data_IF_774127040138
#
_entry.id   IF_774127040138
#
_cell.length_a   1.000
_cell.length_b   1.000
_cell.length_c   1.000
_cell.angle_alpha   90.00
_cell.angle_beta   90.00
_cell.angle_gamma   90.00
#
_symmetry.space_group_name_H-M   'P 1'
#
loop_
_entity.id
_entity.type
_entity.pdbx_description
1 polymer ?
#
# COMPACT_ATOMS: atom_id res chain seq x y z
N UNK A 1 -32.45 9.57 -40.15
CA UNK A 1 -31.87 8.14 -39.28
C UNK A 1 -30.23 7.82 -39.44
N UNK A 2 -30.06 8.00 -37.94
CA UNK A 2 -28.80 7.76 -37.70
C UNK A 2 -28.91 6.62 -37.69
N UNK A 3 -27.90 5.57 -38.28
CA UNK A 3 -27.37 4.22 -37.87
C UNK A 3 -26.24 4.60 -36.94
N UNK A 4 -26.38 3.95 -35.96
CA UNK A 4 -25.13 3.90 -34.71
C UNK A 4 -24.82 2.40 -35.24
N UNK A 5 -23.23 2.73 -35.81
CA UNK A 5 -22.56 1.47 -35.64
C UNK A 5 -22.22 1.20 -34.26
N UNK A 6 -22.48 0.24 -33.96
CA UNK A 6 -22.37 -0.75 -32.98
C UNK A 6 -20.51 -1.07 -33.32
N UNK A 7 -19.52 -0.97 -32.85
CA UNK A 7 -18.49 -1.50 -32.82
C UNK A 7 -18.43 -2.70 -31.68
N UNK A 8 -19.01 -4.03 -32.54
CA UNK A 8 -18.28 -5.20 -31.78
C UNK A 8 -16.75 -5.60 -31.67
N UNK A 9 -16.53 -5.27 -30.27
CA UNK A 9 -15.08 -5.26 -30.17
C UNK A 9 -15.13 -7.15 -30.18
N UNK A 10 -14.79 -7.67 -31.60
CA UNK A 10 -14.30 -9.02 -31.06
C UNK A 10 -12.96 -9.44 -30.28
N UNK A 11 -12.91 -9.95 -29.00
CA UNK A 11 -12.29 -10.25 -28.41
C UNK A 11 -11.82 -11.65 -29.11
N UNK A 12 -10.57 -11.42 -29.93
CA UNK A 12 -10.40 -12.70 -30.55
C UNK A 12 -9.15 -13.54 -30.21
N UNK A 13 -8.29 -12.60 -29.16
CA UNK A 13 -7.58 -13.76 -28.78
C UNK A 13 -7.54 -14.07 -27.16
N UNK A 14 -7.48 -15.41 -26.71
CA UNK A 14 -7.56 -16.25 -25.64
C UNK A 14 -6.27 -15.46 -24.72
N UNK A 15 -6.39 -14.92 -23.71
CA UNK A 15 -5.33 -14.36 -23.07
C UNK A 15 -4.21 -15.08 -22.96
N UNK A 16 -2.85 -14.78 -23.45
CA UNK A 16 -1.83 -15.43 -23.51
C UNK A 16 -1.37 -15.89 -21.44
N UNK A 17 -1.31 -17.44 -21.00
CA UNK A 17 -1.06 -17.52 -19.78
C UNK A 17 0.22 -18.06 -19.50
N UNK A 18 0.35 -17.14 -18.39
CA UNK A 18 1.81 -17.42 -17.44
C UNK A 18 2.04 -17.69 -16.09
N UNK A 19 2.48 -19.25 -16.00
CA UNK A 19 2.38 -19.55 -14.54
C UNK A 19 3.83 -19.50 -14.06
N UNK A 20 3.85 -18.75 -12.94
CA UNK A 20 4.64 -18.04 -11.85
C UNK A 20 4.48 -18.87 -10.73
N UNK A 21 5.68 -19.91 -9.95
CA UNK A 21 5.66 -20.60 -8.85
C UNK A 21 6.19 -19.33 -7.53
N UNK A 22 5.84 -19.45 -6.84
CA UNK A 22 6.17 -18.38 -5.48
C UNK A 22 6.28 -18.61 -4.32
N UNK A 23 6.60 -18.63 -2.89
CA UNK A 23 6.13 -18.99 -2.01
C UNK A 23 5.52 -18.11 -1.16
N UNK A 24 5.28 -16.74 -1.27
CA UNK A 24 4.68 -15.61 -0.57
C UNK A 24 3.99 -14.85 -2.26
N UNK A 25 3.07 -14.93 -2.04
CA UNK A 25 2.26 -13.86 -2.98
C UNK A 25 2.01 -12.79 -2.52
N UNK A 26 2.13 -11.52 -3.06
CA UNK A 26 1.42 -10.07 -2.62
C UNK A 26 0.75 -9.41 -3.64
N UNK A 27 -0.32 -9.30 -3.51
CA UNK A 27 -1.59 -8.89 -4.51
C UNK A 27 -1.58 -7.34 -4.25
N UNK A 28 -1.05 -6.53 -5.38
CA UNK A 28 -1.17 -5.15 -5.62
C UNK A 28 0.26 -4.13 -5.43
N UNK A 29 0.05 -3.17 -5.31
CA UNK A 29 1.22 -2.18 -6.35
C UNK A 29 1.49 -1.01 -5.36
N UNK A 30 0.51 -0.67 -4.56
CA UNK A 30 0.07 0.66 -3.88
C UNK A 30 1.21 0.00 -2.06
N UNK A 31 1.46 1.88 -1.88
CA UNK A 31 2.08 1.58 -0.38
C UNK A 31 2.10 0.73 0.20
N UNK A 32 0.91 0.39 0.51
CA UNK A 32 0.84 -1.52 1.91
C UNK A 32 1.19 -2.78 0.78
N UNK A 33 0.96 -2.68 0.02
CA UNK A 33 1.57 -3.94 -0.87
C UNK A 33 2.85 -3.59 -1.17
N UNK A 34 4.28 -2.80 -1.00
CA UNK A 34 5.71 -2.13 -1.14
C UNK A 34 5.52 -2.70 0.79
N UNK A 35 5.11 -1.89 1.76
CA UNK A 35 5.57 -2.15 2.80
C UNK A 35 5.26 -3.65 3.19
N UNK A 36 4.56 -4.37 2.62
CA UNK A 36 4.47 -5.95 2.88
C UNK A 36 5.68 -6.69 2.32
N UNK A 37 5.89 -5.89 1.21
CA UNK A 37 7.11 -7.11 0.29
C UNK A 37 8.36 -6.37 1.07
N UNK A 38 8.61 -5.17 1.20
CA UNK A 38 9.47 -5.10 2.06
C UNK A 38 9.42 -6.04 3.81
N UNK A 39 8.73 -6.08 4.08
CA UNK A 39 8.98 -6.91 5.68
C UNK A 39 8.91 -7.99 4.77
N UNK A 40 8.59 -8.96 3.77
CA UNK A 40 8.25 -9.90 3.82
C UNK A 40 9.99 -10.67 3.05
N UNK A 41 10.48 -9.79 2.33
CA UNK A 41 11.72 -9.72 1.76
C UNK A 41 12.36 -10.08 2.77
N UNK A 42 12.47 -9.38 3.76
CA UNK A 42 13.57 -9.29 5.03
C UNK A 42 13.36 -11.06 5.56
N UNK A 43 12.58 -11.28 5.64
CA UNK A 43 12.42 -12.63 6.39
C UNK A 43 12.36 -14.00 6.02
N UNK A 44 11.63 -13.57 4.51
CA UNK A 44 11.60 -14.61 3.35
C UNK A 44 13.06 -15.21 3.08
N UNK A 45 14.09 -13.85 2.68
CA UNK A 45 14.99 -14.15 1.58
C UNK A 45 15.92 -14.67 2.25
N UNK A 46 16.61 -14.54 3.88
CA UNK A 46 17.59 -15.29 4.49
C UNK A 46 17.08 -16.94 4.55
N UNK A 47 15.64 -17.05 4.52
CA UNK A 47 15.28 -18.55 4.36
C UNK A 47 15.26 -19.23 2.87
N UNK A 48 15.32 -18.17 1.81
CA UNK A 48 15.56 -19.12 0.66
C UNK A 48 14.24 -18.88 0.01
N UNK A 49 13.13 -18.15 0.77
CA UNK A 49 11.76 -18.65 0.63
C UNK A 49 11.69 -17.17 -1.10
N UNK A 50 11.39 -17.37 -2.18
CA UNK A 50 10.24 -16.22 -3.27
C UNK A 50 9.06 -15.36 -2.54
N UNK A 51 9.28 -14.13 -2.80
CA UNK A 51 8.51 -13.19 -2.52
C UNK A 51 8.17 -12.65 -3.90
N UNK A 52 7.08 -12.84 -4.61
CA UNK A 52 6.37 -12.37 -5.57
C UNK A 52 5.57 -11.37 -5.56
N UNK A 53 5.33 -10.08 -6.32
CA UNK A 53 4.35 -8.94 -5.68
C UNK A 53 3.96 -8.77 -7.11
N UNK A 54 2.59 -8.45 -7.69
CA UNK A 54 1.73 -8.22 -8.86
C UNK A 54 0.79 -7.42 -8.51
N UNK A 55 0.68 -6.41 -9.33
CA UNK A 55 -0.52 -5.54 -9.81
C UNK A 55 -1.11 -5.20 -11.36
N UNK A 56 -2.26 -5.26 -11.23
CA UNK A 56 -2.89 -4.95 -12.34
C UNK A 56 -2.42 -3.75 -13.25
N UNK A 57 -1.85 -2.72 -13.05
CA UNK A 57 -1.32 -1.21 -13.37
C UNK A 57 0.23 -1.69 -13.23
N UNK A 58 0.82 -0.58 -13.65
CA UNK A 58 2.03 -0.21 -13.72
C UNK A 58 3.07 -0.10 -12.10
N UNK A 59 3.49 -0.80 -12.16
CA UNK A 59 4.47 -1.21 -10.20
C UNK A 59 5.01 -0.19 -10.02
N UNK A 60 5.89 0.64 -10.94
CA UNK A 60 6.58 1.63 -10.49
C UNK A 60 5.41 2.95 -10.22
N UNK A 61 3.93 3.48 -10.45
CA UNK A 61 3.18 4.24 -10.18
C UNK A 61 1.60 3.70 -9.81
N UNK A 62 1.73 2.36 -9.31
CA UNK A 62 0.78 2.13 -8.76
C UNK A 62 0.12 2.53 -7.18
N UNK A 63 -1.29 2.60 -7.06
CA UNK A 63 -2.09 3.22 -5.98
C UNK A 63 -2.13 4.57 -5.45
N UNK A 64 -3.00 4.64 -4.58
CA UNK A 64 -3.14 6.44 -4.16
C UNK A 64 -2.07 7.24 -4.21
N UNK A 65 -1.33 6.82 -3.42
CA UNK A 65 0.32 7.47 -3.23
C UNK A 65 0.60 7.91 -3.88
N UNK A 66 1.29 7.66 -5.54
CA UNK A 66 1.83 7.22 -6.33
C UNK A 66 1.03 8.40 -6.94
N UNK A 67 -0.63 8.76 -6.87
CA UNK A 67 -1.08 9.84 -7.90
C UNK A 67 -1.33 10.99 -7.71
N UNK A 68 -1.46 10.98 -5.96
CA UNK A 68 -1.25 12.50 -5.32
C UNK A 68 -1.18 12.79 -3.95
N UNK A 69 -0.25 11.97 -3.23
CA UNK A 69 0.05 11.86 -1.84
C UNK A 69 1.07 13.24 -2.03
N UNK A 70 0.91 14.11 -1.45
CA UNK A 70 1.45 15.65 -0.93
C UNK A 70 2.14 15.66 0.22
N UNK A 71 1.71 14.76 1.38
CA UNK A 71 1.95 14.80 2.65
C UNK A 71 1.96 13.52 3.61
N UNK A 72 2.55 13.53 4.82
CA UNK A 72 2.42 12.64 5.55
C UNK A 72 1.91 12.87 6.86
N UNK A 73 1.09 12.23 7.65
CA UNK A 73 0.20 12.78 8.64
C UNK A 73 1.15 11.87 9.72
N UNK A 74 1.81 12.56 10.20
CA UNK A 74 2.53 11.48 11.89
C UNK A 74 2.99 12.95 12.50
N UNK A 75 3.86 12.26 13.81
CA UNK A 75 4.84 12.91 14.20
C UNK A 75 6.31 12.07 14.23
N UNK A 76 7.06 12.54 14.74
CA UNK A 76 8.51 12.68 14.61
C UNK A 76 9.07 13.45 16.09
N UNK A 77 10.30 12.57 16.73
CA UNK A 77 10.47 12.41 17.74
C UNK A 77 10.34 12.41 19.02
N UNK A 78 10.70 12.45 20.10
CA UNK A 78 10.22 11.81 21.74
C UNK A 78 9.68 12.90 22.19
N UNK A 79 8.94 14.16 21.96
CA UNK A 79 8.44 15.19 22.75
C UNK A 79 6.93 15.29 22.28
N UNK A 80 6.15 14.03 21.73
CA UNK A 80 4.64 13.66 21.35
C UNK A 80 4.60 11.96 21.81
N UNK A 81 3.87 11.74 22.28
CA UNK A 81 3.21 10.56 22.04
C UNK A 81 2.25 9.73 21.42
N UNK A 82 2.13 8.60 21.60
CA UNK A 82 0.96 7.91 20.32
C UNK A 82 -0.52 8.49 21.11
N UNK A 83 -0.84 8.45 22.33
CA UNK A 83 -2.02 9.09 22.83
C UNK A 83 -2.08 10.55 22.44
N UNK A 84 -0.59 11.24 22.56
CA UNK A 84 -1.29 13.03 22.07
C UNK A 84 -2.00 12.71 20.19
N UNK A 85 -1.04 11.52 19.32
CA UNK A 85 -1.40 11.63 18.06
C UNK A 85 -3.12 11.09 17.96
N UNK A 86 -3.44 10.06 18.93
CA UNK A 86 -4.99 9.71 19.19
C UNK A 86 -5.70 11.04 19.24
N UNK A 87 -5.41 11.42 20.37
CA UNK A 87 -5.95 12.69 20.53
C UNK A 87 -6.26 13.86 19.40
N UNK A 88 -4.99 14.15 18.82
CA UNK A 88 -5.01 14.76 17.83
C UNK A 88 -6.16 14.59 16.33
N UNK A 89 -5.85 13.13 16.07
CA UNK A 89 -6.63 12.67 14.79
C UNK A 89 -8.29 12.46 15.58
N UNK A 90 -8.62 12.23 17.24
CA UNK A 90 -9.36 12.02 17.26
C UNK A 90 -10.43 13.89 17.03
N UNK A 91 -9.62 15.12 17.03
CA UNK A 91 -10.62 15.73 17.53
C UNK A 91 -10.28 16.92 15.83
N UNK A 92 -9.38 16.01 15.03
CA UNK A 92 -9.71 16.59 13.79
C UNK A 92 -10.67 15.74 12.58
N UNK A 93 -10.88 14.79 13.19
CA UNK A 93 -12.05 13.75 12.85
C UNK A 93 -13.51 14.09 13.27
N UNK A 94 -13.60 14.82 14.84
CA UNK A 94 -14.68 15.10 15.25
C UNK A 94 -15.13 13.71 15.92
N UNK A 95 -14.42 12.75 16.38
CA UNK A 95 -14.37 11.96 17.01
C UNK A 95 -14.75 10.25 16.04
N UNK A 96 -14.75 10.31 15.21
CA UNK A 96 -15.22 9.53 14.39
C UNK A 96 -13.74 8.99 13.66
N UNK A 97 -13.51 8.51 14.85
CA UNK A 97 -12.53 7.16 14.40
C UNK A 97 -12.10 5.77 15.21
N UNK A 98 -11.11 4.72 14.92
CA UNK A 98 -10.83 3.19 15.48
C UNK A 98 -9.59 4.00 16.39
N UNK A 99 -9.69 4.51 17.70
CA UNK A 99 -8.71 4.99 18.38
C UNK A 99 -7.73 3.54 18.83
N UNK A 100 -8.11 2.73 18.44
CA UNK A 100 -7.00 1.51 18.58
C UNK A 100 -6.16 0.91 17.44
N UNK A 101 -6.63 1.33 16.28
CA UNK A 101 -6.09 1.43 15.37
C UNK A 101 -4.82 2.78 14.96
N UNK A 102 -5.24 4.11 14.90
CA UNK A 102 -5.05 5.18 15.24
C UNK A 102 -3.89 4.94 16.51
N UNK A 103 -3.93 4.73 17.33
CA UNK A 103 -3.01 4.13 18.45
C UNK A 103 -1.77 3.39 18.18
N UNK A 104 -2.28 2.15 17.12
CA UNK A 104 -1.45 1.23 16.46
C UNK A 104 -0.27 2.24 15.93
N UNK A 105 -0.98 3.08 14.74
CA UNK A 105 -0.05 3.57 13.88
C UNK A 105 0.84 4.67 14.45
N UNK A 106 0.37 5.46 15.67
CA UNK A 106 1.18 6.39 16.23
C UNK A 106 2.42 5.50 16.88
N UNK A 107 2.10 4.81 17.41
CA UNK A 107 3.26 4.02 18.70
C UNK A 107 4.62 3.69 17.46
N UNK A 108 4.47 3.27 15.81
CA UNK A 108 5.03 2.55 15.42
C UNK A 108 5.82 3.59 14.10
N UNK A 109 4.89 4.80 14.20
CA UNK A 109 5.84 5.61 12.51
C UNK A 109 6.78 6.04 13.03
N UNK A 110 6.97 6.67 14.26
CA UNK A 110 8.47 6.91 13.99
C UNK A 110 10.09 6.29 13.86
N UNK A 111 9.69 4.98 14.35
CA UNK A 111 10.37 4.13 13.60
C UNK A 111 10.59 3.68 12.12
N UNK A 112 9.20 3.83 11.77
CA UNK A 112 8.82 3.74 10.23
C UNK A 112 9.45 4.77 9.81
N UNK A 113 9.25 5.88 9.94
CA UNK A 113 9.92 6.98 9.16
C UNK A 113 11.16 6.32 9.17
N UNK A 114 12.18 6.43 10.27
CA UNK A 114 13.59 6.52 10.09
C UNK A 114 14.06 5.54 8.98
N UNK A 115 13.12 4.35 8.67
CA UNK A 115 13.48 3.25 7.76
C UNK A 115 13.52 3.47 6.51
N UNK A 116 12.62 4.92 5.89
CA UNK A 116 12.81 5.36 4.70
C UNK A 116 14.15 6.61 4.18
N UNK A 117 14.87 6.65 5.52
CA UNK A 117 16.04 7.61 5.87
C UNK A 117 17.41 6.61 5.18
N UNK A 118 17.24 5.43 5.32
CA UNK A 118 18.48 4.68 5.38
C UNK A 118 18.23 4.05 3.93
#
# INVERSE_FOLDING_TARGET
MLETKVNNFEHSEKPEIEEHETDILIIGGGMAACGCAFEADRWATPQGLRVTMVDKAATDRSGAVAMGLSAINTYVGQENTAEDYVRYVRNDLMGIIREDLVYDVGRLVDDTVHLFED
#
